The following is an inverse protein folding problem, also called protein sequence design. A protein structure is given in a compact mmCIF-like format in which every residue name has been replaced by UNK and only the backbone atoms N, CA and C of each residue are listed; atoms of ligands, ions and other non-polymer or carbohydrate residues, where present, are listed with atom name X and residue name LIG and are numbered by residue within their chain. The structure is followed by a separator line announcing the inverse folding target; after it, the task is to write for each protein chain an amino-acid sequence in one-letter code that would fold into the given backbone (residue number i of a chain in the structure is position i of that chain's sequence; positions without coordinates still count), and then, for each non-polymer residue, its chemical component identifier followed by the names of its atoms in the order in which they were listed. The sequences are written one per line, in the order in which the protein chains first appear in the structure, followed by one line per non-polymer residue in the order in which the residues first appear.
data_IF_647182223798
#
_entry.id   IF_647182223798
#
_cell.length_a   1.000
_cell.length_b   1.000
_cell.length_c   1.000
_cell.angle_alpha   90.00
_cell.angle_beta   90.00
_cell.angle_gamma   90.00
#
_symmetry.space_group_name_H-M   'P 1'
#
loop_
_entity.id
_entity.type
_entity.pdbx_description
1 polymer ?
#
# COMPACT_ATOMS: atom_id res chain seq x y z
N UNK A 1 -3.16 -12.16 18.00
CA UNK A 1 -1.88 -11.14 18.10
C UNK A 1 -2.57 -9.68 17.66
N UNK A 2 -3.97 -9.58 16.65
CA UNK A 2 -4.01 -8.50 16.35
C UNK A 2 -5.16 -8.43 16.18
N UNK A 3 -6.56 -7.55 16.70
CA UNK A 3 -7.48 -7.32 16.53
C UNK A 3 -8.09 -6.24 15.77
N UNK A 4 -8.86 -6.41 14.24
CA UNK A 4 -9.09 -4.95 13.51
C UNK A 4 -10.57 -4.64 13.52
N UNK A 5 -10.78 -3.68 13.79
CA UNK A 5 -12.07 -3.24 13.91
C UNK A 5 -12.64 -2.03 12.39
N UNK A 6 -14.02 -2.00 12.40
CA UNK A 6 -14.32 -1.20 11.31
C UNK A 6 -14.48 0.25 11.72
N UNK A 7 -15.14 1.31 11.15
CA UNK A 7 -14.93 2.71 11.60
C UNK A 7 -16.00 3.10 10.51
N UNK A 8 -16.18 4.25 11.41
CA UNK A 8 -17.23 5.18 10.42
C UNK A 8 -16.58 6.89 10.03
N UNK A 9 -17.06 7.22 9.12
CA UNK A 9 -16.20 8.74 8.79
C UNK A 9 -17.73 9.64 9.03
N UNK A 10 -17.37 10.48 10.33
CA UNK A 10 -18.08 11.50 10.45
C UNK A 10 -17.70 13.17 9.63
N UNK A 11 -18.47 14.16 9.74
CA UNK A 11 -18.70 15.15 9.11
C UNK A 11 -18.11 15.17 8.02
N UNK A 12 -18.31 14.15 6.84
CA UNK A 12 -18.32 13.98 5.27
C UNK A 12 -19.52 12.81 4.93
N UNK A 13 -19.75 13.83 3.69
CA UNK A 13 -20.86 12.97 2.89
C UNK A 13 -20.38 11.69 2.49
N UNK A 14 -18.96 11.10 2.45
CA UNK A 14 -18.81 9.96 2.23
C UNK A 14 -18.20 9.15 3.63
N UNK A 15 -18.62 7.84 3.64
CA UNK A 15 -18.14 6.96 4.32
C UNK A 15 -17.40 6.12 3.57
N UNK A 16 -16.21 5.68 4.57
CA UNK A 16 -14.80 4.56 3.88
C UNK A 16 -16.40 3.35 4.09
N UNK A 17 -15.70 2.33 2.73
CA UNK A 17 -16.03 1.62 2.47
C UNK A 17 -16.02 0.35 3.90
N UNK A 18 -16.98 -0.81 4.00
CA UNK A 18 -16.26 -1.04 4.98
C UNK A 18 -15.49 -2.34 5.16
N UNK A 19 -14.93 -2.57 5.77
CA UNK A 19 -14.13 -3.78 5.78
C UNK A 19 -14.58 -5.23 5.20
N UNK A 20 -13.55 -5.49 3.98
CA UNK A 20 -14.02 -6.38 3.34
C UNK A 20 -14.00 -7.87 3.85
N UNK A 21 -13.57 -8.15 4.85
CA UNK A 21 -13.66 -9.31 6.02
C UNK A 21 -14.61 -9.65 6.59
N UNK A 22 -15.24 -10.60 7.00
CA UNK A 22 -16.61 -11.10 8.06
C UNK A 22 -15.33 -11.33 9.13
N UNK A 23 -16.73 -10.84 10.35
CA UNK A 23 -16.16 -11.09 11.72
C UNK A 23 -15.29 -12.71 12.00
N UNK A 24 -14.95 -12.84 12.59
CA UNK A 24 -13.77 -14.01 12.82
C UNK A 24 -12.35 -13.85 12.89
N UNK A 25 -11.91 -15.71 13.41
CA UNK A 25 -10.71 -15.76 13.05
C UNK A 25 -9.89 -16.00 12.00
N UNK A 26 -8.29 -15.35 11.45
CA UNK A 26 -7.66 -15.40 10.75
C UNK A 26 -6.50 -15.92 11.09
N UNK A 27 -6.39 -17.30 10.67
CA UNK A 27 -4.98 -17.78 10.86
C UNK A 27 -3.94 -18.38 10.36
N UNK A 28 -2.21 -17.71 10.54
CA UNK A 28 -1.35 -18.28 9.94
C UNK A 28 -1.15 -16.84 9.19
N UNK A 29 0.38 -16.99 9.11
CA UNK A 29 0.86 -15.45 8.77
C UNK A 29 0.03 -15.25 6.71
N UNK A 30 0.36 -16.70 5.63
CA UNK A 30 -0.17 -16.55 4.73
C UNK A 30 -1.49 -15.89 4.78
N UNK A 31 -2.48 -16.32 5.36
CA UNK A 31 -3.48 -15.17 5.61
C UNK A 31 -3.92 -14.33 5.86
N UNK A 32 -3.23 -14.00 6.79
CA UNK A 32 -3.26 -12.40 7.33
C UNK A 32 -2.19 -11.67 6.35
N UNK A 33 -1.38 -12.15 5.69
CA UNK A 33 -0.65 -11.34 4.86
C UNK A 33 -1.37 -11.22 3.24
N UNK A 34 -2.28 -12.41 2.93
CA UNK A 34 -3.18 -12.53 1.86
C UNK A 34 -4.10 -11.27 1.60
N UNK A 35 -4.77 -11.11 2.89
CA UNK A 35 -5.62 -10.42 3.24
C UNK A 35 -4.99 -9.01 3.14
N UNK A 36 -4.09 -8.67 3.55
CA UNK A 36 -3.78 -7.54 3.74
C UNK A 36 -3.31 -6.88 1.94
N UNK A 37 -2.19 -7.71 1.29
CA UNK A 37 -1.56 -7.65 0.28
C UNK A 37 -3.30 -7.18 -0.89
N UNK A 38 -4.26 -7.95 -0.47
CA UNK A 38 -5.40 -7.90 -1.31
C UNK A 38 -6.52 -6.83 -0.91
N UNK A 39 -5.89 -5.54 -0.25
CA UNK A 39 -6.51 -4.43 0.28
C UNK A 39 -7.92 -5.01 1.13
N UNK A 40 -7.94 -5.67 1.95
CA UNK A 40 -9.31 -6.26 2.80
C UNK A 40 -9.09 -5.83 4.01
N UNK A 41 -8.57 -5.06 4.41
CA UNK A 41 -7.99 -4.91 5.70
C UNK A 41 -7.42 -3.06 5.74
N UNK A 42 -7.75 -2.08 6.67
CA UNK A 42 -6.98 -0.78 6.16
C UNK A 42 -5.41 -0.80 7.00
N UNK A 43 -4.67 0.19 6.56
CA UNK A 43 -3.40 0.73 6.61
C UNK A 43 -3.35 1.74 7.87
N UNK A 44 -4.29 2.29 8.59
CA UNK A 44 -4.34 2.84 9.31
C UNK A 44 -4.26 2.19 10.67
N UNK A 45 -3.56 2.67 11.98
CA UNK A 45 -3.36 1.86 12.87
C UNK A 45 -4.31 2.15 14.15
N UNK A 46 -5.33 3.32 13.83
CA UNK A 46 -6.43 3.59 15.15
C UNK A 46 -7.37 2.71 15.14
N UNK A 47 -6.99 1.90 14.17
CA UNK A 47 -8.58 0.79 14.38
C UNK A 47 -8.06 -0.60 14.36
N UNK A 48 -7.21 -0.79 15.16
CA UNK A 48 -6.32 -1.95 15.68
C UNK A 48 -6.09 -1.62 17.03
N UNK A 49 -5.95 -3.28 17.93
CA UNK A 49 -5.88 -3.44 18.74
C UNK A 49 -4.81 -4.45 18.83
N UNK A 50 -3.54 -3.93 19.26
CA UNK A 50 -2.26 -4.81 18.72
C UNK A 50 -1.59 -5.39 20.26
N UNK A 51 -1.29 -7.09 20.27
CA UNK A 51 -0.60 -7.19 21.90
C UNK A 51 0.25 -6.83 22.08
N UNK A 52 0.37 -6.55 23.56
CA UNK A 52 1.78 -5.58 23.60
C UNK A 52 3.05 -6.73 23.73
N UNK A 53 3.23 -7.97 24.11
CA UNK A 53 3.74 -8.89 24.07
C UNK A 53 4.63 -9.21 22.56
N UNK A 54 3.68 -9.22 21.91
CA UNK A 54 3.80 -9.10 20.11
C UNK A 54 4.66 -8.00 19.22
N UNK A 55 4.01 -6.91 20.05
CA UNK A 55 4.87 -5.39 19.56
C UNK A 55 6.24 -5.29 19.91
N UNK A 56 6.42 -5.59 21.61
CA UNK A 56 7.80 -5.98 22.11
C UNK A 56 9.00 -6.66 21.52
N UNK A 57 7.93 -8.14 21.36
CA UNK A 57 9.01 -9.27 20.41
C UNK A 57 9.73 -8.54 19.33
N UNK A 58 8.73 -8.28 18.45
CA UNK A 58 9.37 -7.67 17.18
C UNK A 58 9.42 -6.62 16.51
N UNK A 59 9.46 -5.67 17.89
CA UNK A 59 9.91 -4.16 17.43
C UNK A 59 9.31 -3.60 16.67
N UNK A 60 7.73 -3.87 16.94
CA UNK A 60 6.93 -2.99 15.64
C UNK A 60 6.44 -1.79 16.41
N UNK A 61 7.43 -0.94 16.00
CA UNK A 61 7.52 0.85 16.42
C UNK A 61 6.90 1.52 15.21
N UNK A 62 6.59 3.03 15.11
CA UNK A 62 6.85 3.51 14.35
C UNK A 62 7.49 4.15 13.87
N UNK A 63 8.04 4.13 12.58
CA UNK A 63 9.62 4.71 12.01
C UNK A 63 9.10 6.45 12.01
N UNK A 64 9.55 6.92 13.43
CA UNK A 64 10.07 8.34 13.60
C UNK A 64 10.46 9.64 12.23
N UNK A 65 10.05 10.44 12.43
CA UNK A 65 10.61 11.76 11.78
C UNK A 65 9.88 11.50 9.84
N UNK A 66 8.69 10.42 9.57
CA UNK A 66 8.05 10.42 8.49
C UNK A 66 6.72 10.60 8.52
N UNK A 67 6.10 10.98 7.22
CA UNK A 67 4.27 11.22 6.96
C UNK A 67 4.19 9.71 6.85
N UNK A 68 3.08 9.30 6.63
CA UNK A 68 2.34 7.78 6.25
C UNK A 68 3.24 6.55 6.95
N UNK A 69 3.87 6.36 8.17
CA UNK A 69 4.54 6.01 9.10
C UNK A 69 3.16 4.45 9.15
N UNK A 70 1.95 4.49 9.09
CA UNK A 70 1.10 3.47 9.31
C UNK A 70 1.35 2.62 8.02
N UNK A 71 1.61 2.92 6.91
CA UNK A 71 1.70 1.97 5.61
C UNK A 71 2.99 1.12 5.92
N UNK A 72 4.01 1.74 6.81
CA UNK A 72 5.58 0.61 7.06
C UNK A 72 5.05 -0.03 8.05
N UNK A 73 4.15 0.48 8.96
CA UNK A 73 3.73 -0.34 10.39
C UNK A 73 2.91 -1.24 10.22
N UNK A 74 1.80 -1.12 9.19
CA UNK A 74 1.02 -2.03 8.79
C UNK A 74 1.05 -3.04 8.27
N UNK A 75 2.22 -2.79 7.15
CA UNK A 75 2.94 -4.12 6.46
C UNK A 75 3.69 -4.63 7.24
N UNK A 76 4.47 -4.47 7.98
CA UNK A 76 5.28 -4.93 9.49
C UNK A 76 4.43 -5.96 9.69
N UNK A 77 3.39 -5.62 10.54
CA UNK A 77 2.60 -6.23 11.14
C UNK A 77 1.69 -7.64 10.36
N UNK A 78 1.45 -6.82 9.43
CA UNK A 78 1.16 -8.00 8.14
C UNK A 78 1.92 -9.38 8.04
N UNK A 79 3.04 -8.75 7.94
CA UNK A 79 3.91 -9.97 7.40
C UNK A 79 4.42 -10.77 8.72
N UNK A 80 4.50 -10.50 9.57
CA UNK A 80 4.90 -10.66 11.28
C UNK A 80 3.81 -11.96 12.06
N UNK A 81 2.58 -11.12 11.84
CA UNK A 81 1.73 -11.59 12.50
C UNK A 81 0.93 -12.97 12.10
N UNK A 82 0.94 -14.11 12.86
CA UNK A 82 0.46 -15.40 12.48
C UNK A 82 -0.84 -15.21 13.01
N UNK A 83 -2.01 -14.48 13.60
CA UNK A 83 -3.17 -14.61 13.69
C UNK A 83 -4.05 -13.30 14.33
N UNK A 84 -5.07 -12.66 13.48
CA UNK A 84 -5.81 -11.64 13.19
C UNK A 84 -7.01 -11.97 13.85
N UNK A 85 -7.84 -11.23 14.81
CA UNK A 85 -9.24 -11.33 14.42
C UNK A 85 -10.05 -10.01 14.18
N UNK A 86 -10.96 -10.13 13.18
CA UNK A 86 -11.35 -9.17 13.22
C UNK A 86 -13.18 -8.88 13.18
N UNK A 87 -13.45 -7.81 13.59
CA UNK A 87 -15.13 -7.41 14.34
C UNK A 87 -15.69 -6.22 12.98
N UNK A 88 -16.22 -6.90 12.42
CA UNK A 88 -17.17 -6.35 11.74
C UNK A 88 -18.28 -5.17 12.11
N UNK A 89 -17.92 -4.72 13.10
CA UNK A 89 -18.31 -3.67 14.12
C UNK A 89 -17.66 -2.28 14.18
N UNK A 90 -18.47 -1.46 14.04
CA UNK A 90 -17.78 0.50 14.05
C UNK A 90 -16.99 0.52 15.37
N UNK A 91 -15.87 0.38 15.36
CA UNK A 91 -14.92 0.22 16.87
C UNK A 91 -14.15 1.66 16.68
N UNK A 92 -14.39 2.39 15.93
CA UNK A 92 -13.91 4.06 15.79
C UNK A 92 -14.83 5.11 15.02
N UNK A 93 -14.44 6.23 15.28
CA UNK A 93 -15.54 7.02 14.33
C UNK A 93 -14.14 8.30 14.07
N UNK A 94 -14.01 8.70 12.95
CA UNK A 94 -13.02 9.02 12.26
C UNK A 94 -13.34 10.71 11.60
N UNK A 95 -13.60 11.74 12.27
CA UNK A 95 -14.08 13.09 12.33
C UNK A 95 -12.87 13.57 11.45
N UNK A 96 -13.26 13.96 10.06
CA UNK A 96 -12.77 14.52 8.92
C UNK A 96 -12.56 16.15 8.89
N UNK A 97 -10.97 16.51 9.61
CA UNK A 97 -10.85 18.08 9.65
C UNK A 97 -10.82 18.72 8.07
N UNK A 98 -11.18 19.96 8.23
CA UNK A 98 -10.76 20.47 6.77
C UNK A 98 -9.31 20.29 6.74
N UNK A 99 -8.63 20.86 7.67
CA UNK A 99 -7.00 20.45 7.39
C UNK A 99 -6.24 19.71 6.80
N UNK A 100 -7.52 18.56 7.34
CA UNK A 100 -6.49 17.59 6.59
C UNK A 100 -5.51 17.22 6.20
N UNK A 101 -3.91 16.61 6.33
CA UNK A 101 -2.87 16.36 5.48
C UNK A 101 -3.54 15.39 4.44
N UNK A 102 -4.49 14.91 4.27
CA UNK A 102 -5.15 13.80 3.72
C UNK A 102 -6.04 14.48 2.21
N UNK A 103 -6.11 15.61 2.45
CA UNK A 103 -6.83 16.65 1.49
C UNK A 103 -6.12 17.78 0.21
N UNK A 104 -4.62 18.00 0.90
CA UNK A 104 -3.46 19.00 0.56
C UNK A 104 -2.26 18.09 0.74
N UNK A 105 -2.22 17.45 0.70
CA UNK A 105 -0.39 16.85 1.20
C UNK A 105 0.41 17.89 0.39
N UNK A 106 0.80 17.92 1.98
CA UNK A 106 2.45 19.34 1.27
C UNK A 106 3.82 18.26 0.81
N UNK A 107 4.14 18.78 -0.15
CA UNK A 107 5.68 18.10 -0.75
C UNK A 107 6.45 17.17 0.38
N UNK A 108 6.74 17.51 1.51
CA UNK A 108 7.18 16.64 2.45
C UNK A 108 6.46 15.31 2.88
N UNK A 109 4.47 15.44 2.61
CA UNK A 109 3.99 13.82 2.72
C UNK A 109 4.55 13.58 1.18
N UNK A 110 4.52 13.96 0.21
CA UNK A 110 5.16 13.12 -1.19
C UNK A 110 6.50 12.52 -0.92
N UNK A 111 7.76 13.21 -0.53
CA UNK A 111 8.95 12.70 -0.43
C UNK A 111 8.81 11.61 0.60
N UNK A 112 7.90 11.48 1.67
CA UNK A 112 7.75 10.90 3.02
C UNK A 112 7.30 9.32 1.99
N UNK A 113 6.28 9.87 0.47
CA UNK A 113 5.76 8.57 0.15
C UNK A 113 6.96 7.46 -0.40
N UNK A 114 8.34 8.10 -0.80
CA UNK A 114 9.37 7.62 -1.30
C UNK A 114 10.02 6.78 -0.18
N UNK A 115 10.61 8.01 0.38
CA UNK A 115 11.30 7.30 2.09
C UNK A 115 9.89 5.64 2.68
N UNK A 116 8.82 6.12 2.66
CA UNK A 116 8.16 4.64 3.27
C UNK A 116 8.37 3.83 1.76
N UNK A 117 8.50 3.45 0.83
CA UNK A 117 8.75 2.57 -0.04
C UNK A 117 10.55 1.97 0.55
N UNK A 118 11.18 3.16 0.43
CA UNK A 118 12.61 2.83 0.83
C UNK A 118 12.83 1.59 2.05
N UNK A 119 11.83 2.10 3.25
CA UNK A 119 12.09 1.20 4.90
C UNK A 119 11.05 -0.46 3.72
N UNK A 120 10.33 0.03 3.43
CA UNK A 120 9.66 -1.53 3.34
C UNK A 120 10.66 -2.46 2.33
N UNK A 121 10.85 -1.83 1.20
CA UNK A 121 12.37 -2.55 0.63
C UNK A 121 13.35 -2.91 1.51
N UNK A 122 13.99 -2.04 2.59
CA UNK A 122 14.94 -2.83 3.75
C UNK A 122 14.29 -3.84 4.57
N UNK A 123 13.04 -3.61 5.17
CA UNK A 123 12.54 -4.58 5.90
C UNK A 123 12.47 -5.90 4.82
N UNK A 124 11.87 -5.73 3.56
CA UNK A 124 12.09 -7.18 2.97
C UNK A 124 12.90 -7.56 2.62
N UNK A 125 14.38 -6.57 2.91
CA UNK A 125 15.69 -7.82 2.33
C UNK A 125 16.24 -8.56 3.48
N UNK A 126 15.59 -7.72 4.95
CA UNK A 126 16.23 -8.63 5.89
C UNK A 126 15.65 -9.47 6.47
N UNK A 127 14.85 -10.22 5.72
CA UNK A 127 14.22 -11.59 5.85
C UNK A 127 14.14 -12.36 4.59
N UNK A 128 14.69 -13.41 3.88
CA UNK A 128 14.55 -14.58 3.24
C UNK A 128 13.44 -14.72 3.11
N UNK A 129 12.60 -15.24 4.24
CA UNK A 129 11.24 -15.89 3.90
C UNK A 129 10.30 -14.41 3.22
N UNK A 130 10.63 -13.60 3.69
CA UNK A 130 9.63 -12.40 2.87
C UNK A 130 10.38 -12.14 1.49
N UNK A 131 11.77 -12.36 1.04
CA UNK A 131 11.86 -11.73 -0.60
C UNK A 131 11.78 -13.13 -1.24
N UNK A 132 11.06 -14.67 -0.70
CA UNK A 132 10.62 -15.60 -1.66
C UNK A 132 9.25 -15.30 -1.63
N UNK A 133 8.57 -14.37 -0.79
CA UNK A 133 7.39 -14.07 -0.75
C UNK A 133 6.55 -13.43 -2.16
N UNK A 134 5.86 -14.18 -2.96
CA UNK A 134 5.62 -13.62 -4.07
C UNK A 134 4.29 -12.69 -3.68
N UNK A 135 3.39 -12.91 -2.74
CA UNK A 135 2.08 -11.54 -1.98
C UNK A 135 3.03 -10.33 -1.91
N UNK A 136 4.43 -11.11 -1.46
CA UNK A 136 5.35 -9.46 -0.81
C UNK A 136 5.85 -8.59 -1.90
N UNK A 137 6.16 -9.50 -3.12
CA UNK A 137 6.42 -8.83 -4.34
C UNK A 137 5.02 -8.09 -5.05
N UNK A 138 4.46 -8.22 -5.50
CA UNK A 138 3.01 -7.76 -5.97
C UNK A 138 2.76 -6.83 -4.79
N UNK A 139 2.67 -6.99 -3.57
CA UNK A 139 2.06 -5.87 -3.30
C UNK A 139 3.02 -4.70 -3.20
N UNK A 140 4.43 -4.92 -3.03
CA UNK A 140 5.49 -3.91 -3.46
C UNK A 140 5.70 -3.01 -4.59
N UNK A 141 5.40 -3.73 -6.30
CA UNK A 141 5.29 -3.15 -6.84
C UNK A 141 3.84 -2.91 -7.32
N UNK A 142 2.93 -3.05 -6.56
CA UNK A 142 1.55 -2.27 -6.68
C UNK A 142 1.42 -0.94 -5.74
N UNK A 143 2.44 -0.95 -4.77
CA UNK A 143 3.01 0.57 -3.58
C UNK A 143 3.33 1.28 -4.55
N UNK A 144 4.84 0.92 -5.22
CA UNK A 144 5.14 1.83 -6.06
C UNK A 144 3.95 2.78 -7.14
N UNK A 145 3.30 1.91 -7.98
CA UNK A 145 2.17 2.49 -8.71
C UNK A 145 1.33 3.47 -7.73
N UNK A 146 0.83 2.99 -6.58
CA UNK A 146 -0.31 3.74 -6.02
C UNK A 146 0.49 5.23 -5.49
N UNK A 147 1.79 5.06 -5.31
CA UNK A 147 2.75 6.01 -4.35
C UNK A 147 2.83 6.82 -5.69
N UNK A 148 3.28 6.72 -6.95
CA UNK A 148 3.99 7.10 -8.31
C UNK A 148 2.45 8.05 -8.24
N UNK A 149 0.80 7.56 -8.75
CA UNK A 149 0.04 8.12 -8.80
C UNK A 149 -0.74 8.87 -8.11
N UNK A 150 -0.11 8.97 -6.57
CA UNK A 150 -0.74 10.27 -5.97
C UNK A 150 0.55 11.24 -6.23
N UNK A 151 1.99 10.89 -6.53
CA UNK A 151 2.89 12.21 -6.52
C UNK A 151 2.34 12.89 -7.82
N UNK A 152 1.71 12.31 -9.03
CA UNK A 152 0.76 12.85 -10.15
C UNK A 152 0.14 13.71 -10.27
N UNK A 153 -0.68 13.24 -8.95
CA UNK A 153 -2.56 13.52 -8.26
C UNK A 153 -2.02 14.91 -8.14
N UNK A 154 -1.20 15.26 -7.00
CA UNK A 154 -1.21 16.45 -6.25
C UNK A 154 -0.44 17.29 -6.18
N UNK A 155 0.55 17.09 -7.37
CA UNK A 155 1.45 17.95 -7.85
C UNK A 155 1.47 18.07 -9.42
N UNK A 156 2.08 19.21 -9.75
CA UNK A 156 2.42 19.88 -11.31
C UNK A 156 3.76 19.88 -11.30
N UNK A 157 4.26 19.70 -10.56
CA UNK A 157 5.74 19.42 -10.36
C UNK A 157 6.64 18.55 -11.41
N UNK A 158 6.95 18.58 -12.81
CA UNK A 158 7.38 17.75 -13.40
C UNK A 158 8.67 17.41 -13.26
N UNK A 159 9.70 18.09 -12.56
CA UNK A 159 10.74 17.90 -12.04
C UNK A 159 10.76 16.74 -11.02
N UNK A 160 9.61 17.11 -10.00
CA UNK A 160 9.69 16.52 -8.65
C UNK A 160 8.94 14.58 -9.31
N UNK A 161 8.32 14.64 -10.48
CA UNK A 161 7.79 13.42 -11.38
C UNK A 161 9.03 12.77 -11.47
N UNK A 162 10.08 13.57 -12.16
CA UNK A 162 10.99 13.16 -12.55
C UNK A 162 12.07 12.26 -11.78
N UNK A 163 12.39 12.74 -10.69
CA UNK A 163 13.22 13.13 -9.61
C UNK A 163 12.48 11.36 -8.46
N UNK A 164 10.86 11.77 -8.43
CA UNK A 164 10.32 10.47 -7.70
C UNK A 164 10.73 9.25 -8.46
N UNK A 165 10.48 9.27 -9.57
CA UNK A 165 10.28 7.94 -11.15
C UNK A 165 11.77 7.63 -10.58
N UNK A 166 12.93 8.37 -10.76
CA UNK A 166 14.37 7.66 -10.75
C UNK A 166 14.64 7.15 -9.47
N UNK A 167 14.17 7.52 -8.20
CA UNK A 167 14.10 6.82 -7.28
C UNK A 167 13.32 5.13 -7.00
N UNK A 168 12.22 4.91 -7.74
CA UNK A 168 11.38 4.23 -7.86
C UNK A 168 11.94 3.19 -9.21
N UNK A 169 12.50 3.76 -10.00
CA UNK A 169 13.30 3.13 -10.98
C UNK A 169 15.04 2.44 -10.45
N UNK A 170 14.92 2.58 -9.05
CA UNK A 170 16.75 2.44 -8.41
C UNK A 170 16.77 0.71 -8.41
N UNK A 171 17.93 0.71 -9.35
CA UNK A 171 18.38 -0.86 -9.48
C UNK A 171 18.38 -1.85 -8.27
N UNK A 172 18.04 -1.43 -6.91
CA UNK A 172 17.79 -2.08 -5.97
C UNK A 172 16.43 -2.64 -5.71
N UNK A 173 15.04 -1.82 -6.32
CA UNK A 173 14.21 -2.21 -6.63
C UNK A 173 13.87 -3.21 -7.63
N UNK A 174 14.26 -3.09 -8.55
CA UNK A 174 14.25 -4.20 -9.62
C UNK A 174 14.91 -5.55 -9.21
N UNK A 175 16.02 -5.71 -8.02
CA UNK A 175 16.26 -6.73 -7.63
C UNK A 175 15.26 -7.84 -6.54
N UNK A 176 14.16 -7.26 -5.99
CA UNK A 176 13.39 -8.25 -5.93
C UNK A 176 12.17 -8.75 -6.97
N UNK A 177 12.34 -8.19 -8.15
CA UNK A 177 12.42 -9.40 -9.16
C UNK A 177 12.98 -10.42 -9.47
N UNK A 178 14.00 -10.25 -9.33
CA UNK A 178 15.46 -11.26 -9.88
C UNK A 178 15.38 -11.89 -8.53
N UNK A 179 14.88 -12.04 -7.22
CA UNK A 179 15.52 -12.57 -6.02
C UNK A 179 14.16 -13.27 -6.00
N UNK A 180 12.93 -13.02 -6.37
CA UNK A 180 12.35 -14.16 -6.40
C UNK A 180 11.72 -15.45 -7.49
N UNK A 181 12.43 -15.39 -8.17
CA UNK A 181 12.64 -16.33 -9.48
C UNK A 181 11.06 -16.72 -10.19
N UNK A 182 10.45 -16.03 -9.79
CA UNK A 182 9.23 -15.87 -10.21
C UNK A 182 8.49 -15.48 -11.39
N UNK A 183 7.91 -16.04 -12.10
CA UNK A 183 7.60 -15.54 -13.19
C UNK A 183 6.29 -14.58 -13.18
N UNK A 184 6.53 -13.10 -12.88
CA UNK A 184 5.37 -11.95 -12.76
C UNK A 184 4.14 -12.21 -13.28
N UNK A 185 3.16 -11.86 -12.97
CA UNK A 185 1.74 -11.52 -13.83
C UNK A 185 2.11 -10.92 -14.74
N UNK A 186 1.06 -11.18 -16.39
CA UNK A 186 1.46 -10.15 -17.19
C UNK A 186 1.14 -8.83 -16.94
N UNK A 187 0.46 -8.56 -16.11
CA UNK A 187 -0.05 -6.69 -15.60
C UNK A 187 1.40 -6.40 -14.70
N UNK A 188 2.10 -7.09 -14.02
CA UNK A 188 3.48 -6.68 -13.64
C UNK A 188 4.74 -7.17 -14.24
N UNK A 189 4.20 -7.69 -15.40
CA UNK A 189 5.29 -7.41 -16.16
C UNK A 189 5.73 -5.93 -17.55
N UNK A 190 3.67 -5.85 -17.87
CA UNK A 190 3.72 -4.73 -18.70
C UNK A 190 4.53 -3.52 -17.50
N UNK A 191 4.21 -3.65 -16.11
CA UNK A 191 4.39 -2.42 -15.31
C UNK A 191 5.89 -2.29 -15.38
N UNK A 192 6.63 -3.32 -15.62
CA UNK A 192 8.36 -3.60 -15.43
C UNK A 192 9.33 -3.18 -16.41
N UNK A 193 8.01 -3.10 -17.80
CA UNK A 193 8.60 -2.36 -19.08
C UNK A 193 9.72 -1.57 -18.85
N UNK A 194 9.47 -0.17 -17.65
CA UNK A 194 10.30 0.52 -17.27
C UNK A 194 11.41 0.35 -17.40
N UNK A 195 12.16 -0.27 -16.60
CA UNK A 195 13.29 -0.99 -15.97
C UNK A 195 14.16 -0.93 -17.36
N UNK A 196 13.52 -1.43 -18.14
CA UNK A 196 14.49 -2.23 -19.66
C UNK A 196 14.51 -1.00 -20.93
N UNK A 197 13.69 0.54 -20.46
CA UNK A 197 14.00 1.33 -21.75
C UNK A 197 14.59 2.12 -21.05
N UNK A 198 14.87 3.02 -22.35
CA UNK A 198 16.24 4.09 -21.86
C UNK A 198 15.12 5.28 -20.67
N UNK A 199 16.12 5.53 -19.47
CA UNK A 199 15.81 6.02 -18.41
C UNK A 199 14.32 7.33 -18.79
N UNK A 200 14.62 7.76 -19.39
CA UNK A 200 13.38 9.13 -19.77
C UNK A 200 12.31 8.52 -20.68
N UNK A 201 12.19 7.71 -21.19
CA UNK A 201 11.34 6.86 -22.34
C UNK A 201 10.49 5.66 -21.04
N UNK A 202 11.34 5.22 -20.23
CA UNK A 202 10.68 4.64 -19.15
C UNK A 202 10.15 5.57 -17.95
N UNK A 203 10.24 6.86 -17.94
CA UNK A 203 9.47 7.61 -17.33
C UNK A 203 8.29 7.60 -17.73
N UNK A 204 8.02 8.01 -19.17
CA UNK A 204 6.80 8.27 -19.96
C UNK A 204 6.09 6.98 -19.65
N UNK A 205 6.67 6.11 -20.06
CA UNK A 205 5.83 4.82 -20.37
C UNK A 205 5.50 4.44 -18.94
N UNK A 206 6.24 4.37 -17.85
CA UNK A 206 5.47 4.16 -16.14
C UNK A 206 4.40 5.53 -16.02
N UNK A 207 4.56 6.70 -16.53
CA UNK A 207 3.83 7.81 -16.33
C UNK A 207 2.24 7.16 -16.66
N UNK A 208 2.77 6.59 -18.15
CA UNK A 208 1.74 6.39 -18.67
C UNK A 208 0.49 5.31 -18.63
N UNK A 209 1.31 4.05 -17.87
CA UNK A 209 0.89 2.66 -17.45
C UNK A 209 0.11 3.61 -16.04
N UNK A 210 0.54 3.89 -15.11
CA UNK A 210 -0.25 4.17 -13.55
C UNK A 210 -1.35 5.06 -14.12
N UNK A 211 -1.11 6.15 -15.08
CA UNK A 211 -2.56 6.98 -15.27
C UNK A 211 -3.67 5.41 -16.10
N UNK A 212 -3.04 4.98 -16.80
CA UNK A 212 -4.01 4.33 -17.73
C UNK A 212 -4.89 3.05 -16.57
N UNK A 213 -3.98 2.37 -15.82
CA UNK A 213 -4.32 1.47 -14.88
C UNK A 213 -5.32 1.87 -13.75
N UNK A 214 -5.37 3.27 -13.77
CA UNK A 214 -6.06 4.12 -12.44
C UNK A 214 -7.41 4.18 -13.82
N UNK A 215 -7.30 4.62 -15.06
CA UNK A 215 -8.94 4.85 -15.90
C UNK A 215 -9.60 3.51 -15.64
N UNK A 216 -9.05 2.23 -16.13
CA UNK A 216 -9.17 0.98 -16.01
C UNK A 216 -9.90 0.60 -14.80
N UNK A 217 -9.25 1.12 -13.36
CA UNK A 217 -10.02 0.60 -12.46
C UNK A 217 -11.48 1.56 -12.08
N UNK A 218 -11.49 2.69 -12.36
CA UNK A 218 -12.62 3.60 -12.29
C UNK A 218 -13.77 3.06 -13.35
N UNK A 219 -13.40 2.64 -14.43
CA UNK A 219 -14.24 2.15 -15.38
C UNK A 219 -14.37 1.05 -14.80
N UNK A 220 -14.04 -0.60 -14.42
CA UNK A 220 -14.43 -1.51 -13.61
C UNK A 220 -15.50 -1.03 -12.52
N UNK A 221 -15.18 -0.51 -11.59
CA UNK A 221 -16.03 0.08 -10.75
C UNK A 221 -17.27 0.74 -11.49
N UNK A 222 -17.51 1.83 -12.33
CA UNK A 222 -18.76 2.19 -12.27
C UNK A 222 -19.59 1.27 -13.85
N UNK A 223 -18.66 -0.09 -14.19
CA UNK A 223 -19.56 -0.97 -14.89
C UNK A 223 -20.23 -2.21 -13.66
N UNK A 224 -19.68 -2.36 -13.00
CA UNK A 224 -20.19 -3.05 -11.64
C UNK A 224 -20.92 -2.28 -11.14
N UNK A 225 -21.24 -1.20 -11.02
CA UNK A 225 -22.61 -0.26 -10.20
C UNK A 225 -23.42 -0.45 -11.01
N UNK A 226 -23.57 -0.03 -12.18
CA UNK A 226 -24.43 -0.41 -13.39
C UNK A 226 -25.06 -1.62 -13.52
N UNK A 227 -24.27 -2.96 -12.98
CA UNK A 227 -24.85 -4.32 -13.22
C UNK A 227 -25.53 -4.42 -12.05
N UNK A 228 -25.30 -3.89 -10.95
CA UNK A 228 -26.03 -4.03 -9.48
C UNK A 228 -26.80 -3.20 -9.85
N UNK A 229 -26.97 -2.00 -10.57
CA UNK A 229 -28.71 -1.61 -10.60
C UNK A 229 -29.74 -2.12 -11.28
N UNK A 230 -29.69 -3.24 -11.99
CA UNK A 230 -30.59 -4.28 -12.46
C UNK A 230 -30.76 -5.15 -11.77
#
# INVERSE_FOLDING_TARGET
ECLIGNYVVTGARRCAPPLSLGTGFYEGNALVLSTYVQGKWYVMAWNKLVSRPFVLQHQLYFQEGIVHEDDLWSFKLACMAQSMYVVDETTYYYSMQPDSIMRAPSMRNLECRVLVLGYIYDFIRSSRCLQDNRLIYIYFESLKAKYFDRILYFTKDTSFHYQSYLVFRNKKYASLLEMTGLRPEWKLMLQNIHYVLPTYAGYLYFKAFVKSAYYLLVLSIKMKAVFHAK
#
